data_IF_873089191052
#
_entry.id   IF_873089191052
#
_cell.length_a   1.000
_cell.length_b   1.000
_cell.length_c   1.000
_cell.angle_alpha   90.00
_cell.angle_beta   90.00
_cell.angle_gamma   90.00
#
_symmetry.space_group_name_H-M   'P 1'
#
loop_
_entity.id
_entity.type
_entity.pdbx_description
1 polymer ?
#
# COMPACT_ATOMS: atom_id res chain seq x y z
N UNK A 1 -5.98 -1.30 -34.61
CA UNK A 1 -6.09 -0.32 -33.19
C UNK A 1 -5.16 -0.81 -32.76
N UNK A 2 -4.20 0.81 -32.55
CA UNK A 2 -2.71 0.80 -31.80
C UNK A 2 -3.13 0.52 -30.44
N UNK A 3 -2.13 0.12 -29.30
CA UNK A 3 -1.02 0.18 -28.81
C UNK A 3 -0.40 -0.90 -28.76
N UNK A 4 1.03 -0.75 -28.71
CA UNK A 4 2.07 -2.08 -28.35
C UNK A 4 2.79 -0.87 -26.61
N UNK A 5 3.43 -1.91 -26.22
CA UNK A 5 4.65 -1.93 -25.19
C UNK A 5 4.13 -0.58 -23.99
N UNK A 6 4.25 -1.76 -22.33
CA UNK A 6 5.31 -0.93 -21.63
C UNK A 6 5.92 -2.01 -20.84
N UNK A 7 6.66 -2.36 -21.54
CA UNK A 7 8.02 -3.49 -20.82
C UNK A 7 8.88 -2.01 -20.54
N UNK A 8 9.23 -1.28 -19.13
CA UNK A 8 10.02 -0.99 -18.88
C UNK A 8 10.80 -1.29 -18.44
N UNK A 9 12.18 -1.23 -19.94
CA UNK A 9 13.53 -1.18 -19.54
C UNK A 9 14.23 -0.06 -18.59
N UNK A 10 14.44 0.16 -17.09
CA UNK A 10 15.71 0.42 -16.70
C UNK A 10 16.91 0.73 -17.23
N UNK A 11 17.50 1.79 -17.47
CA UNK A 11 18.89 2.34 -17.84
C UNK A 11 19.26 2.76 -16.78
N UNK A 12 20.87 2.00 -16.55
CA UNK A 12 21.86 2.16 -14.92
C UNK A 12 21.57 4.33 -15.27
N UNK A 13 21.22 4.90 -14.24
CA UNK A 13 21.21 5.94 -13.58
C UNK A 13 19.96 6.87 -14.02
N UNK A 14 19.00 6.42 -14.29
CA UNK A 14 17.43 7.09 -13.77
C UNK A 14 17.30 7.31 -12.45
N UNK A 15 17.35 8.31 -12.04
CA UNK A 15 16.54 8.63 -10.54
C UNK A 15 15.02 7.54 -10.68
N UNK A 16 15.16 6.36 -9.80
CA UNK A 16 13.73 5.90 -10.08
C UNK A 16 12.96 6.67 -9.12
N UNK A 17 11.76 6.67 -10.50
CA UNK A 17 10.51 7.51 -10.14
C UNK A 17 9.65 6.36 -8.96
N UNK A 18 9.63 6.66 -8.24
CA UNK A 18 8.55 6.27 -7.30
C UNK A 18 7.10 5.33 -8.00
N UNK A 19 7.42 4.12 -7.88
CA UNK A 19 5.98 3.51 -8.86
C UNK A 19 4.89 3.23 -8.46
N UNK A 20 4.15 4.69 -8.30
CA UNK A 20 3.09 4.95 -7.29
C UNK A 20 1.67 4.09 -8.17
N UNK A 21 1.49 3.49 -9.11
CA UNK A 21 0.68 2.92 -9.88
C UNK A 21 0.72 1.56 -9.44
N UNK A 22 1.61 0.83 -9.45
CA UNK A 22 2.26 -0.13 -8.84
C UNK A 22 1.98 -0.75 -7.10
N UNK A 23 2.31 0.45 -6.72
CA UNK A 23 2.14 0.68 -5.23
C UNK A 23 0.88 0.63 -4.76
N UNK A 24 -0.20 1.53 -5.47
CA UNK A 24 -2.23 1.60 -5.24
C UNK A 24 -2.41 0.10 -5.86
N UNK A 25 -2.16 -0.48 -6.88
CA UNK A 25 -2.44 -1.31 -7.48
C UNK A 25 -2.72 -2.65 -6.44
N UNK A 26 -0.87 -2.66 -5.74
CA UNK A 26 -1.17 -3.91 -4.96
C UNK A 26 -1.60 -3.64 -3.57
N UNK A 27 -1.51 -2.10 -2.66
CA UNK A 27 -2.39 -1.71 -1.93
C UNK A 27 -3.80 -2.08 -1.88
N UNK A 28 -4.42 -2.32 -3.04
CA UNK A 28 -6.18 -1.65 -3.04
C UNK A 28 -6.03 -3.34 -3.41
N UNK A 29 -5.48 -4.20 -4.50
CA UNK A 29 -5.51 -5.81 -4.18
C UNK A 29 -5.91 -6.39 -2.51
N UNK A 30 -4.91 -5.95 -2.03
CA UNK A 30 -4.43 -6.65 -0.65
C UNK A 30 -5.56 -6.04 0.43
N UNK A 31 -5.98 -4.98 0.27
CA UNK A 31 -6.83 -4.36 0.94
C UNK A 31 -8.18 -4.99 0.94
N UNK A 32 -8.63 -5.30 -0.33
CA UNK A 32 -9.65 -5.67 -0.83
C UNK A 32 -9.75 -7.05 -0.48
N UNK A 33 -9.33 -8.14 -0.85
CA UNK A 33 -8.73 -9.63 0.28
C UNK A 33 -8.84 -9.46 1.41
N UNK A 34 -8.27 -8.76 1.79
CA UNK A 34 -8.82 -7.96 3.63
C UNK A 34 -10.21 -8.21 3.82
N UNK A 35 -10.95 -7.11 3.45
CA UNK A 35 -12.10 -6.88 3.44
C UNK A 35 -13.89 -7.76 3.28
N UNK A 36 -12.60 -8.34 1.93
CA UNK A 36 -14.03 -10.09 1.94
C UNK A 36 -13.35 -11.03 2.26
N UNK A 37 -12.35 -11.19 3.49
CA UNK A 37 -12.26 -11.82 4.74
C UNK A 37 -12.90 -11.60 6.20
N UNK A 38 -12.62 -10.25 6.43
CA UNK A 38 -13.43 -9.91 7.24
C UNK A 38 -14.84 -9.64 7.37
N UNK A 39 -15.56 -9.92 6.00
CA UNK A 39 -16.88 -9.53 5.82
C UNK A 39 -17.62 -10.36 6.34
N UNK A 40 -17.04 -11.92 6.22
CA UNK A 40 -17.52 -13.36 6.66
C UNK A 40 -16.93 -13.28 8.34
N UNK A 41 -16.59 -12.56 8.92
CA UNK A 41 -16.44 -12.14 10.19
C UNK A 41 -17.45 -11.51 11.00
N UNK A 42 -17.53 -10.65 10.03
CA UNK A 42 -18.86 -9.68 11.04
C UNK A 42 -20.34 -10.14 11.44
N UNK A 43 -20.07 -10.70 12.40
CA UNK A 43 -20.95 -10.95 13.52
C UNK A 43 -21.98 -10.08 13.38
N UNK A 44 -23.05 -10.22 14.06
CA UNK A 44 -24.66 -9.37 13.72
C UNK A 44 -24.64 -8.07 15.34
N UNK A 45 -23.12 -7.51 15.54
CA UNK A 45 -23.42 -7.00 16.77
C UNK A 45 -23.19 -5.70 16.54
N UNK A 46 -22.91 -4.80 14.90
CA UNK A 46 -22.59 -3.38 14.48
C UNK A 46 -21.85 -2.69 15.62
N UNK A 47 -20.77 -2.93 15.81
CA UNK A 47 -19.72 -2.45 16.22
C UNK A 47 -18.77 -1.65 15.55
N UNK A 48 -18.72 -0.53 15.74
CA UNK A 48 -17.50 0.78 15.27
C UNK A 48 -16.14 0.21 14.89
N UNK A 49 -16.04 -0.98 14.45
CA UNK A 49 -14.65 -1.67 14.24
C UNK A 49 -14.58 -1.76 12.51
N UNK A 50 -13.13 -0.85 12.27
CA UNK A 50 -12.55 -0.87 11.13
C UNK A 50 -12.64 -1.97 10.03
N UNK A 51 -13.12 -1.93 9.16
CA UNK A 51 -13.27 -2.95 8.30
C UNK A 51 -11.95 -3.55 7.78
N UNK A 52 -10.78 -2.65 7.68
CA UNK A 52 -9.16 -3.13 7.90
C UNK A 52 -8.50 -2.78 9.28
N UNK A 53 -8.06 -3.78 9.67
CA UNK A 53 -7.24 -3.95 10.77
C UNK A 53 -5.63 -3.18 10.33
N UNK A 54 -5.53 -2.42 11.30
CA UNK A 54 -3.49 -2.33 11.66
C UNK A 54 -2.92 -3.30 11.78
N UNK A 55 -3.01 -4.48 12.21
CA UNK A 55 -2.34 -6.14 12.29
C UNK A 55 -2.21 -6.11 10.90
N UNK A 56 -3.50 -6.22 10.10
CA UNK A 56 -3.51 -7.28 8.73
C UNK A 56 -2.71 -6.00 7.93
N UNK A 57 -2.47 -4.85 7.96
CA UNK A 57 -1.76 -3.93 6.77
C UNK A 57 -0.41 -4.22 7.38
N UNK A 58 0.06 -4.88 8.42
CA UNK A 58 1.72 -4.40 8.59
C UNK A 58 2.03 -6.15 7.37
N UNK A 59 0.84 -6.71 7.12
CA UNK A 59 1.71 -7.39 5.92
C UNK A 59 1.44 -7.13 4.56
N UNK A 60 1.03 -6.02 4.21
CA UNK A 60 0.90 -5.18 3.09
C UNK A 60 1.60 -4.67 2.86
N UNK A 61 2.23 -3.88 4.00
CA UNK A 61 3.52 -3.09 4.55
C UNK A 61 4.83 -3.71 3.76
N UNK A 62 4.64 -5.08 4.54
CA UNK A 62 5.63 -5.76 4.08
C UNK A 62 6.31 -5.86 2.58
N UNK A 63 5.17 -6.76 2.23
CA UNK A 63 5.16 -6.68 0.69
C UNK A 63 4.96 -5.44 -0.75
N UNK A 64 5.01 -4.43 0.23
CA UNK A 64 5.65 -3.09 -0.39
C UNK A 64 6.84 -2.88 -0.48
N UNK A 65 7.40 -2.91 0.94
CA UNK A 65 9.12 -3.25 1.05
C UNK A 65 9.62 -4.00 -0.20
N UNK A 66 9.24 -5.02 -0.28
CA UNK A 66 9.59 -6.15 -1.49
C UNK A 66 9.80 -5.36 -2.62
N UNK A 67 8.67 -4.68 -3.19
CA UNK A 67 8.51 -3.86 -4.35
C UNK A 67 9.14 -2.87 -4.21
N UNK A 68 9.37 -2.15 -3.45
CA UNK A 68 10.93 -0.86 -3.45
C UNK A 68 11.81 -1.52 -3.00
N UNK A 69 12.26 -2.21 -2.70
CA UNK A 69 13.79 -3.17 -1.99
C UNK A 69 14.04 -1.76 -1.03
N UNK A 70 13.33 -1.35 0.24
CA UNK A 70 13.35 -0.28 0.97
C UNK A 70 12.62 -0.49 2.51
N UNK A 71 13.03 0.10 3.23
CA UNK A 71 12.62 -0.12 5.04
C UNK A 71 11.34 0.52 5.19
N UNK A 72 10.21 0.49 5.03
CA UNK A 72 8.97 1.12 5.51
C UNK A 72 8.51 0.89 6.75
N UNK A 73 8.70 1.56 7.92
CA UNK A 73 8.53 1.51 9.40
C UNK A 73 6.77 1.42 9.08
N UNK A 74 6.06 0.24 9.64
CA UNK A 74 4.66 0.59 9.39
C UNK A 74 4.27 1.38 10.14
N UNK A 75 4.41 1.48 11.66
CA UNK A 75 4.05 2.30 12.68
C UNK A 75 3.93 3.82 12.03
N UNK A 76 4.94 4.44 10.85
CA UNK A 76 4.90 5.50 10.36
C UNK A 76 4.15 5.47 8.79
N UNK A 77 3.25 4.12 8.58
CA UNK A 77 2.30 4.47 7.48
C UNK A 77 1.56 4.30 7.49
N UNK A 78 0.74 3.14 8.61
CA UNK A 78 -0.58 2.58 9.15
C UNK A 78 -0.81 3.73 9.88
N UNK A 79 -2.35 3.58 9.48
CA UNK A 79 -3.06 4.72 10.83
C UNK A 79 -3.42 3.59 12.39
N UNK A 80 -3.44 4.25 12.96
CA UNK A 80 -3.75 3.71 14.37
C UNK A 80 -5.57 3.04 14.48
N UNK A 81 -5.39 2.11 14.58
CA UNK A 81 -6.91 1.42 14.61
C UNK A 81 -7.52 0.74 13.23
N UNK A 82 -6.85 1.15 11.93
CA UNK A 82 -6.89 1.09 11.06
C UNK A 82 -7.74 1.68 9.80
N UNK A 83 -8.41 1.61 8.79
CA UNK A 83 -9.17 2.19 8.38
C UNK A 83 -10.63 1.67 7.67
N UNK A 84 -11.71 2.75 7.97
CA UNK A 84 -12.71 2.64 7.14
C UNK A 84 -13.06 2.07 6.02
N UNK A 85 -12.08 2.06 5.23
CA UNK A 85 -12.54 2.05 3.61
C UNK A 85 -11.00 1.35 3.13
N UNK A 86 -11.22 0.90 1.69
CA UNK A 86 -10.21 0.81 1.05
C UNK A 86 -9.77 1.80 0.70
N UNK A 87 -10.40 2.63 -0.17
CA UNK A 87 -10.28 4.34 -0.85
C UNK A 87 -9.90 4.56 0.10
N UNK A 88 -10.00 4.91 1.49
CA UNK A 88 -9.40 6.15 2.30
C UNK A 88 -7.89 5.24 3.07
N UNK A 89 -7.77 3.90 2.81
CA UNK A 89 -6.28 3.24 3.55
C UNK A 89 -5.37 3.00 1.85
N UNK A 90 -6.21 3.29 0.94
CA UNK A 90 -4.83 3.29 -0.28
C UNK A 90 -4.29 5.05 -0.71
N UNK A 91 -5.25 5.91 -0.19
CA UNK A 91 -4.45 7.61 -0.64
C UNK A 91 -4.12 7.70 0.59
N UNK A 92 -4.20 7.27 2.06
CA UNK A 92 -3.27 7.71 2.80
C UNK A 92 -2.02 6.71 3.39
N UNK A 93 -2.12 5.07 2.76
CA UNK A 93 -0.81 4.88 2.53
C UNK A 93 0.11 4.79 1.55
N UNK A 94 -0.43 5.09 0.26
CA UNK A 94 -0.13 5.54 -1.11
C UNK A 94 0.96 6.71 -0.71
N UNK A 95 -0.20 7.87 -0.35
CA UNK A 95 0.43 8.99 -0.17
C UNK A 95 2.04 9.37 1.25
N UNK A 96 1.83 8.32 2.34
CA UNK A 96 3.35 8.19 3.27
C UNK A 96 3.85 7.53 2.78
N UNK A 97 3.96 6.55 1.83
CA UNK A 97 5.04 5.35 1.80
C UNK A 97 5.41 6.28 0.38
N UNK A 98 5.07 6.94 -0.53
CA UNK A 98 6.04 8.13 -1.24
C UNK A 98 6.51 9.04 -0.65
N UNK A 99 6.08 9.92 0.18
CA UNK A 99 6.87 10.91 1.00
C UNK A 99 8.03 9.67 1.85
N UNK A 100 7.97 9.09 1.99
CA UNK A 100 9.13 7.99 3.05
C UNK A 100 10.20 7.49 2.13
N UNK A 101 9.82 7.31 0.79
CA UNK A 101 10.79 6.83 -0.28
C UNK A 101 11.08 7.53 -0.90
N UNK A 102 10.85 9.31 -1.13
CA UNK A 102 11.23 10.13 -1.64
C UNK A 102 12.56 10.54 -0.30
N UNK A 103 12.14 10.49 0.87
CA UNK A 103 13.28 10.78 2.01
C UNK A 103 14.43 10.17 2.09
N UNK A 104 13.92 8.41 1.33
CA UNK A 104 15.21 7.56 1.94
C UNK A 104 16.04 7.80 1.03
N UNK A 105 15.66 8.30 -0.70
CA UNK A 105 16.44 8.37 -1.52
C UNK A 105 17.50 9.81 -1.29
N UNK A 106 16.99 10.95 -0.86
CA UNK A 106 17.63 12.18 -0.43
C UNK A 106 18.51 11.79 0.89
N UNK A 107 18.80 10.97 1.53
CA UNK A 107 19.60 10.64 2.40
C UNK A 107 20.45 9.43 2.57
N UNK A 108 20.80 8.54 0.45
CA UNK A 108 21.26 8.13 0.13
C UNK A 108 22.47 8.92 -0.96
#
# INVERSE_FOLDING_TARGET
MIQNNSTKIVLPGQRLSFPREDVIVLIRTEMLDLEDENVILQDDRGVWEPSIDSLDLVSVVLKIEELLECKLPPENIIRRGGYASVAEGVEDMASKIEAKWYKLQKSK
#
